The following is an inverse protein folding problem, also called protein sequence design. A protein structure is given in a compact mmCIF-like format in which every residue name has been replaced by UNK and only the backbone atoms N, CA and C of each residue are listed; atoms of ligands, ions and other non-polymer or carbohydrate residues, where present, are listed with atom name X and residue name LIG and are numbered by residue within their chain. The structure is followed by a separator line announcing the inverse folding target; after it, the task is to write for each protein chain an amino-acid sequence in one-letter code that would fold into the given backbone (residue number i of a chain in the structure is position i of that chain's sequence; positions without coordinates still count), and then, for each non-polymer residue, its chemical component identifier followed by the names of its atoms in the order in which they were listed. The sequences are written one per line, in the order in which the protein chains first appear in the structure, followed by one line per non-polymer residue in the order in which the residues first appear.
data_IF_991797268938
#
_entry.id   IF_991797268938
#
_cell.length_a   1.000
_cell.length_b   1.000
_cell.length_c   1.000
_cell.angle_alpha   90.00
_cell.angle_beta   90.00
_cell.angle_gamma   90.00
#
_symmetry.space_group_name_H-M   'P 1'
#
loop_
_entity.id
_entity.type
_entity.pdbx_description
1 polymer ?
#
# COMPACT_ATOMS: atom_id res chain seq x y z
N UNK A 1 1.61 -16.40 -5.21
CA UNK A 1 1.68 -16.85 -3.88
C UNK A 1 1.99 -18.62 -3.88
N UNK A 2 0.93 -19.14 -4.31
CA UNK A 2 0.75 -21.13 -3.86
C UNK A 2 2.40 -21.47 -4.43
N UNK A 3 3.03 -20.76 -4.70
CA UNK A 3 4.31 -21.91 -5.53
C UNK A 3 5.62 -21.17 -4.61
N UNK A 4 5.21 -19.99 -3.74
CA UNK A 4 6.29 -19.17 -2.70
C UNK A 4 5.72 -19.41 -1.25
N UNK A 5 4.85 -20.39 -1.08
CA UNK A 5 4.32 -20.44 0.53
C UNK A 5 5.30 -21.85 0.73
N UNK A 6 5.24 -21.95 2.25
CA UNK A 6 6.05 -23.48 2.78
C UNK A 6 4.69 -24.52 2.72
N UNK A 7 5.33 -25.53 2.76
CA UNK A 7 4.05 -26.92 2.26
C UNK A 7 3.04 -26.57 3.74
N UNK A 8 1.86 -26.78 3.58
CA UNK A 8 0.75 -26.68 4.37
C UNK A 8 0.21 -25.72 4.70
N UNK A 9 0.99 -24.39 3.97
CA UNK A 9 0.46 -22.71 4.19
C UNK A 9 -0.65 -22.64 3.17
N UNK A 10 -1.70 -21.66 3.65
CA UNK A 10 -2.98 -21.49 2.52
C UNK A 10 -2.80 -19.88 2.68
N UNK A 11 -2.85 -19.40 1.20
CA UNK A 11 -3.45 -18.00 1.05
C UNK A 11 -4.90 -17.90 0.37
N UNK A 12 -5.66 -16.65 1.01
CA UNK A 12 -7.12 -16.99 0.42
C UNK A 12 -6.63 -15.07 0.06
N UNK A 13 -7.23 -14.72 -1.09
CA UNK A 13 -8.00 -13.41 -1.35
C UNK A 13 -8.93 -12.86 -1.25
N UNK A 14 -9.11 -12.41 -0.26
CA UNK A 14 -10.53 -11.18 -0.26
C UNK A 14 -10.40 -10.11 -0.71
N UNK A 15 -9.30 -9.09 -1.17
CA UNK A 15 -9.22 -8.15 -1.63
C UNK A 15 -9.80 -8.30 -3.03
N UNK A 16 -10.61 -7.05 -3.56
CA UNK A 16 -11.03 -7.33 -4.91
C UNK A 16 -10.56 -5.87 -5.55
N UNK A 17 -10.68 -6.09 -7.34
CA UNK A 17 -10.31 -5.07 -8.19
C UNK A 17 -11.44 -3.45 -7.95
N UNK A 18 -10.43 -2.79 -8.03
CA UNK A 18 -11.05 -1.36 -7.88
C UNK A 18 -11.71 -0.99 -6.22
N UNK A 19 -11.37 -1.57 -5.74
CA UNK A 19 -11.64 -0.96 -4.37
C UNK A 19 -10.84 -0.11 -3.30
N UNK A 20 -11.09 0.45 -2.66
CA UNK A 20 -10.50 1.97 -1.74
C UNK A 20 -10.32 1.46 -0.83
N UNK A 21 -9.94 2.22 0.53
CA UNK A 21 -9.33 2.04 1.67
C UNK A 21 -10.46 2.26 2.38
N UNK A 22 -11.86 2.55 2.10
CA UNK A 22 -13.08 2.41 2.93
C UNK A 22 -13.78 1.14 2.67
N UNK A 23 -13.56 0.16 1.87
CA UNK A 23 -14.16 -0.87 1.26
C UNK A 23 -13.54 -1.67 2.24
N UNK A 24 -12.10 -1.98 2.97
CA UNK A 24 -11.70 -3.07 3.65
C UNK A 24 -12.31 -3.21 4.90
N UNK A 25 -12.52 -2.88 5.82
CA UNK A 25 -13.60 -3.12 6.95
C UNK A 25 -14.78 -4.23 6.42
N UNK A 26 -15.40 -4.00 5.29
CA UNK A 26 -16.39 -5.37 4.54
C UNK A 26 -15.84 -6.35 4.30
N UNK A 27 -13.91 -5.86 3.71
CA UNK A 27 -13.79 -7.22 3.15
C UNK A 27 -12.98 -8.35 4.25
N UNK A 28 -12.45 -7.47 5.48
CA UNK A 28 -12.08 -8.12 6.54
C UNK A 28 -13.15 -9.03 7.26
N UNK A 29 -14.09 -8.82 7.27
CA UNK A 29 -15.62 -9.56 7.73
C UNK A 29 -15.62 -11.18 6.63
N UNK A 30 -15.08 -11.21 5.72
CA UNK A 30 -14.95 -12.13 4.78
C UNK A 30 -13.31 -12.98 4.82
N UNK A 31 -12.69 -12.58 6.33
CA UNK A 31 -11.85 -13.11 6.31
C UNK A 31 -11.65 -14.67 7.22
N UNK A 32 -11.11 -16.11 6.21
CA UNK A 32 -11.20 -17.36 7.34
C UNK A 32 -10.66 -16.87 8.63
N UNK A 33 -11.65 -17.45 9.20
CA UNK A 33 -11.55 -17.99 11.37
C UNK A 33 -9.85 -18.47 11.17
N UNK A 34 -9.49 -19.30 11.14
CA UNK A 34 -7.94 -19.72 11.30
C UNK A 34 -7.01 -18.97 9.96
N UNK A 35 -7.26 -17.68 9.58
CA UNK A 35 -6.12 -16.91 9.25
C UNK A 35 -5.55 -16.38 10.60
N UNK A 36 -3.90 -16.21 10.11
CA UNK A 36 -2.51 -16.10 11.39
C UNK A 36 -2.16 -14.12 10.81
N UNK A 37 -2.17 -14.04 9.54
CA UNK A 37 -1.68 -13.36 9.26
C UNK A 37 -2.84 -12.76 8.03
N UNK A 38 -2.08 -11.26 7.89
CA UNK A 38 -2.82 -10.32 6.88
C UNK A 38 -2.02 -9.91 6.32
N UNK A 39 -2.40 -8.95 5.06
CA UNK A 39 -1.42 -8.45 4.23
C UNK A 39 -2.57 -7.84 3.27
N UNK A 40 -2.00 -6.24 3.52
CA UNK A 40 -2.71 -4.94 2.79
C UNK A 40 -1.85 -3.95 2.08
N UNK A 41 -2.77 -4.11 0.66
CA UNK A 41 -2.51 -3.23 0.20
C UNK A 41 -3.07 -2.95 -0.87
N UNK A 42 -3.32 -1.44 -0.33
CA UNK A 42 -4.86 -0.38 -0.41
C UNK A 42 -4.17 0.98 -0.72
N UNK A 43 -4.69 1.50 -1.25
CA UNK A 43 -4.20 3.34 -1.65
C UNK A 43 -4.50 3.58 -2.99
N UNK A 44 -3.97 2.46 -3.60
CA UNK A 44 -3.94 2.54 -5.23
C UNK A 44 -5.41 3.65 -5.72
N UNK A 45 -6.42 2.86 -5.79
CA UNK A 45 -7.33 3.47 -6.28
C UNK A 45 -7.98 5.11 -5.78
N UNK A 46 -7.19 4.90 -4.34
CA UNK A 46 -7.81 6.12 -3.87
C UNK A 46 -7.23 7.44 -4.39
N UNK A 47 -5.79 7.12 -4.90
CA UNK A 47 -4.78 7.64 -5.65
C UNK A 47 -5.31 8.23 -6.88
N UNK A 48 -5.86 7.26 -7.42
CA UNK A 48 -6.15 6.90 -8.90
C UNK A 48 -7.46 8.16 -9.02
N UNK A 49 -8.46 8.05 -8.15
CA UNK A 49 -9.61 9.02 -8.02
C UNK A 49 -9.31 10.07 -7.71
N UNK A 50 -8.39 10.30 -7.02
CA UNK A 50 -7.54 12.14 -6.07
C UNK A 50 -7.13 12.42 -7.67
N UNK A 51 -6.53 11.65 -7.93
CA UNK A 51 -5.65 12.24 -9.34
C UNK A 51 -5.85 13.75 -10.01
N UNK A 52 -7.21 13.52 -10.31
CA UNK A 52 -7.83 15.04 -11.15
C UNK A 52 -7.21 16.38 -10.29
N UNK A 53 -6.82 16.68 -9.04
CA UNK A 53 -6.21 17.55 -8.26
C UNK A 53 -5.05 18.11 -9.29
N UNK A 54 -4.30 17.01 -10.01
CA UNK A 54 -3.00 17.49 -10.77
C UNK A 54 -3.18 18.50 -12.24
N UNK A 55 -4.44 18.24 -12.33
CA UNK A 55 -4.71 19.09 -13.67
C UNK A 55 -5.67 20.32 -13.36
N UNK A 56 -5.86 20.73 -11.61
CA UNK A 56 -6.35 22.01 -11.39
C UNK A 56 -5.64 22.86 -11.29
N UNK A 57 -5.70 24.18 -11.94
CA UNK A 57 -5.00 25.66 -11.85
C UNK A 57 -4.99 26.07 -10.52
N UNK A 58 -3.83 26.14 -10.16
CA UNK A 58 -3.38 27.06 -9.04
C UNK A 58 -2.23 28.44 -9.38
N UNK A 59 -2.63 29.67 -8.61
CA UNK A 59 -2.38 30.71 -8.74
C UNK A 59 -0.99 31.15 -8.15
N UNK A 60 -0.64 30.13 -7.27
CA UNK A 60 0.68 29.73 -6.31
C UNK A 60 1.27 28.85 -6.53
N UNK A 61 2.30 28.46 -5.85
CA UNK A 61 2.97 27.20 -5.42
C UNK A 61 2.04 26.52 -4.37
N UNK A 62 2.28 27.71 -3.15
CA UNK A 62 1.63 27.81 -1.84
C UNK A 62 -0.08 27.24 -2.04
N UNK A 63 -0.36 27.84 -2.86
CA UNK A 63 -2.03 27.06 -3.48
C UNK A 63 -1.97 26.00 -3.77
N UNK A 64 -0.88 25.46 -4.55
CA UNK A 64 -1.41 23.86 -5.32
C UNK A 64 -0.93 23.13 -4.52
N UNK A 65 0.32 23.53 -3.17
CA UNK A 65 0.68 22.65 -2.32
C UNK A 65 -0.64 22.42 -1.35
N UNK A 66 -1.60 23.64 -1.01
CA UNK A 66 -2.55 23.63 -0.36
C UNK A 66 -3.60 22.32 -0.75
N UNK A 67 -4.06 22.40 -2.19
CA UNK A 67 -5.17 21.26 -2.77
C UNK A 67 -4.17 20.23 -2.70
N UNK A 68 -3.27 19.61 -2.59
CA UNK A 68 -2.19 18.17 -2.46
C UNK A 68 -2.57 17.90 -0.82
N UNK A 69 -2.13 18.93 0.06
CA UNK A 69 -2.80 19.12 1.50
C UNK A 69 -4.11 18.49 1.77
N UNK A 70 -4.90 18.71 1.12
CA UNK A 70 -6.19 18.75 1.33
C UNK A 70 -6.67 17.24 1.28
N UNK A 71 -5.97 16.65 -0.02
CA UNK A 71 -6.18 15.14 -0.42
C UNK A 71 -5.60 13.92 0.89
N UNK A 72 -4.16 14.70 0.69
CA UNK A 72 -3.12 13.49 2.16
C UNK A 72 -3.92 13.87 2.92
N UNK A 73 -4.70 14.60 3.69
CA UNK A 73 -5.46 14.83 5.04
C UNK A 73 -6.72 13.78 4.85
N UNK A 74 -7.36 13.86 4.02
CA UNK A 74 -8.37 13.06 4.16
C UNK A 74 -7.99 11.70 3.80
N UNK A 75 -6.72 11.18 3.09
CA UNK A 75 -6.61 10.03 2.51
C UNK A 75 -5.80 9.23 3.81
N UNK A 76 -5.42 10.29 4.64
CA UNK A 76 -4.92 9.99 5.75
C UNK A 76 -6.02 9.74 6.92
N UNK A 77 -7.05 10.26 7.13
CA UNK A 77 -8.37 10.63 8.12
C UNK A 77 -8.64 8.70 7.75
N UNK A 78 -9.35 8.44 6.31
CA UNK A 78 -9.71 7.24 5.90
C UNK A 78 -8.69 5.97 5.76
N UNK A 79 -7.24 6.36 5.70
CA UNK A 79 -5.84 5.22 6.20
C UNK A 79 -5.76 4.98 7.75
N UNK A 80 -6.12 5.80 8.61
CA UNK A 80 -5.94 5.49 10.23
C UNK A 80 -7.20 4.66 10.37
N UNK A 81 -8.65 4.93 10.01
CA UNK A 81 -9.57 4.19 10.82
C UNK A 81 -9.46 2.70 10.19
N UNK A 82 -9.29 2.73 8.43
CA UNK A 82 -8.97 1.09 7.94
C UNK A 82 -7.64 0.12 8.94
N UNK A 83 -6.96 0.93 8.97
CA UNK A 83 -5.81 0.59 10.14
C UNK A 83 -6.36 0.17 11.32
N UNK A 84 -7.21 1.01 12.15
CA UNK A 84 -7.79 0.39 13.15
C UNK A 84 -8.73 -0.75 12.94
N UNK A 85 -9.00 -1.08 11.66
CA UNK A 85 -9.95 -1.94 12.11
C UNK A 85 -9.22 -2.88 11.37
N UNK A 86 -7.54 -3.07 10.84
CA UNK A 86 -7.06 -4.18 10.90
C UNK A 86 -6.42 -4.85 11.58
N UNK A 87 -6.54 -3.50 12.71
CA UNK A 87 -5.43 -3.96 13.94
C UNK A 87 -6.63 -4.56 14.94
N UNK A 88 -7.93 -4.44 15.26
CA UNK A 88 -9.19 -5.17 15.70
C UNK A 88 -9.16 -6.38 15.52
N UNK A 89 -8.47 -7.06 14.39
CA UNK A 89 -8.69 -8.28 13.93
C UNK A 89 -7.84 -9.05 14.78
N UNK A 90 -6.54 -8.79 15.52
CA UNK A 90 -5.85 -8.65 16.57
C UNK A 90 -4.85 -10.06 15.53
N UNK A 91 -4.88 -10.29 14.59
CA UNK A 91 -3.41 -10.43 13.43
C UNK A 91 -2.43 -9.65 13.50
N UNK A 92 -1.08 -10.71 13.02
CA UNK A 92 -0.03 -10.08 12.27
C UNK A 92 -0.41 -9.04 10.93
N UNK A 93 -0.42 -8.60 10.99
CA UNK A 93 -0.71 -7.35 9.30
C UNK A 93 0.82 -6.63 8.89
N UNK A 94 0.87 -7.41 7.67
CA UNK A 94 1.62 -6.43 7.04
C UNK A 94 1.23 -5.28 5.94
N UNK A 95 1.70 -4.10 6.23
CA UNK A 95 1.41 -2.93 5.11
C UNK A 95 1.86 -2.53 3.97
N UNK A 96 1.08 -2.43 2.81
CA UNK A 96 2.19 -2.14 1.43
C UNK A 96 1.72 -0.72 1.08
N UNK A 97 3.34 -0.43 0.61
CA UNK A 97 3.21 1.10 0.21
C UNK A 97 2.47 0.96 -1.03
N UNK A 98 2.04 1.91 -1.69
CA UNK A 98 1.75 1.95 -3.23
C UNK A 98 3.15 2.20 -4.21
N UNK A 99 3.12 1.13 -5.46
CA UNK A 99 4.20 1.18 -6.05
C UNK A 99 4.29 2.52 -7.20
N UNK A 100 5.67 3.15 -7.68
CA UNK A 100 5.64 4.00 -8.50
C UNK A 100 5.04 3.72 -9.90
N UNK A 101 4.03 4.79 -10.60
CA UNK A 101 3.76 3.90 -11.49
C UNK A 101 4.30 4.07 -13.02
N UNK A 102 4.29 3.30 -13.91
CA UNK A 102 5.10 3.25 -15.14
C UNK A 102 4.18 4.02 -16.46
N UNK A 103 4.17 4.72 -16.00
CA UNK A 103 3.48 5.69 -17.24
C UNK A 103 4.38 6.11 -18.24
N UNK A 104 4.00 6.00 -19.79
CA UNK A 104 5.03 6.14 -20.62
C UNK A 104 5.15 7.73 -21.03
N UNK A 105 4.24 8.51 -20.66
CA UNK A 105 4.39 9.83 -20.23
C UNK A 105 5.39 10.63 -19.42
N UNK A 106 7.01 10.70 -19.57
CA UNK A 106 8.04 10.73 -18.36
C UNK A 106 7.58 12.26 -17.42
N UNK A 107 6.84 13.10 -18.13
CA UNK A 107 6.37 14.01 -16.96
C UNK A 107 5.06 13.94 -16.21
N UNK A 108 4.09 13.27 -16.71
CA UNK A 108 3.31 12.19 -16.06
C UNK A 108 3.66 11.38 -14.60
N UNK A 109 4.49 10.64 -15.28
CA UNK A 109 5.25 9.48 -14.42
C UNK A 109 6.16 10.58 -13.05
N UNK A 110 7.05 11.35 -13.60
CA UNK A 110 6.92 12.30 -12.56
C UNK A 110 6.42 12.82 -11.63
N UNK A 111 5.25 13.86 -12.08
CA UNK A 111 4.47 14.45 -11.12
C UNK A 111 3.42 13.26 -10.42
N UNK A 112 3.04 12.45 -11.02
CA UNK A 112 2.77 11.08 -10.34
C UNK A 112 3.56 10.43 -9.23
N UNK A 113 4.36 10.17 -9.59
CA UNK A 113 5.51 9.90 -8.47
C UNK A 113 5.24 10.75 -7.14
N UNK A 114 5.39 12.05 -7.28
CA UNK A 114 5.95 12.85 -6.74
C UNK A 114 4.60 13.29 -5.59
N UNK A 115 3.37 13.26 -6.52
CA UNK A 115 2.16 13.41 -5.40
C UNK A 115 2.07 12.09 -5.08
N UNK A 116 2.42 10.85 -5.33
CA UNK A 116 1.74 9.64 -4.36
C UNK A 116 3.07 9.51 -3.51
N UNK A 117 3.85 10.59 -3.36
CA UNK A 117 4.97 10.51 -1.99
C UNK A 117 4.32 10.91 -1.27
N UNK A 118 3.82 11.78 -1.57
CA UNK A 118 2.64 11.74 -0.12
C UNK A 118 1.99 11.07 0.62
N UNK A 119 0.91 10.54 0.04
CA UNK A 119 0.33 9.43 0.33
C UNK A 119 0.71 8.32 0.79
N UNK A 120 2.18 7.75 0.42
CA UNK A 120 2.82 6.75 0.61
C UNK A 120 4.00 7.31 2.05
N UNK A 121 3.85 8.80 2.57
CA UNK A 121 4.44 8.81 3.71
C UNK A 121 3.26 8.89 4.66
N UNK A 122 2.20 9.05 4.51
CA UNK A 122 1.41 8.68 5.49
C UNK A 122 1.09 7.08 5.79
N UNK A 123 0.77 6.29 4.66
CA UNK A 123 1.26 5.24 5.08
C UNK A 123 2.11 4.70 5.41
N UNK A 124 3.53 4.92 5.50
CA UNK A 124 4.92 4.58 6.48
C UNK A 124 4.73 5.09 7.94
N UNK A 125 4.22 6.32 7.88
CA UNK A 125 4.43 6.99 9.34
C UNK A 125 3.22 5.93 9.93
N UNK A 126 2.14 5.83 9.48
CA UNK A 126 1.13 5.40 10.01
C UNK A 126 0.75 3.83 9.86
N UNK A 127 2.20 2.94 9.68
CA UNK A 127 2.53 1.74 9.77
C UNK A 127 3.69 1.60 10.98
N UNK A 128 4.54 2.85 10.82
CA UNK A 128 5.15 2.60 11.64
C UNK A 128 5.11 2.81 13.47
N UNK A 129 3.70 3.91 13.20
CA UNK A 129 3.52 4.56 14.57
C UNK A 129 2.71 3.38 15.16
N UNK A 130 2.40 2.37 14.40
CA UNK A 130 1.87 1.23 14.88
C UNK A 130 2.54 -0.01 15.24
N UNK A 131 3.79 0.36 14.80
CA UNK A 131 4.43 -1.18 14.77
C UNK A 131 4.22 -1.92 13.69
N UNK A 132 3.38 -1.98 12.66
CA UNK A 132 2.93 -3.30 11.53
C UNK A 132 4.58 -2.79 10.79
N UNK A 133 4.49 -4.33 10.63
CA UNK A 133 5.73 -4.53 9.33
C UNK A 133 5.10 -3.63 8.42
N UNK A 134 6.10 -3.24 7.13
CA UNK A 134 5.89 -2.17 6.13
C UNK A 134 6.76 -3.40 4.49
N UNK A 135 6.18 -3.77 3.71
CA UNK A 135 6.71 -4.27 2.72
C UNK A 135 6.62 -3.16 1.81
N UNK A 136 7.41 -2.15 1.25
CA UNK A 136 7.43 -1.07 0.36
C UNK A 136 7.72 -1.41 -0.83
N UNK A 137 7.17 -1.25 -1.64
CA UNK A 137 6.68 -1.35 -2.84
C UNK A 137 6.88 -1.21 -3.83
N UNK A 138 7.85 0.77 -3.61
CA UNK A 138 8.26 1.31 -4.42
C UNK A 138 10.00 0.90 -4.48
N UNK A 139 10.08 0.34 -3.34
CA UNK A 139 11.85 -0.14 -3.77
C UNK A 139 11.84 -1.56 -4.19
N UNK A 140 10.27 -1.92 -3.54
CA UNK A 140 10.50 -3.95 -4.19
C UNK A 140 10.20 -3.96 -6.07
N UNK A 141 9.35 -3.37 -6.35
CA UNK A 141 9.48 -3.26 -7.84
C UNK A 141 9.66 -1.74 -8.76
N UNK A 142 10.86 -1.61 -8.25
CA UNK A 142 11.88 -0.66 -9.28
C UNK A 142 11.90 -0.65 -10.79
N UNK A 143 11.65 -1.63 -10.95
CA UNK A 143 12.02 -1.98 -12.17
C UNK A 143 11.20 -1.88 -13.05
N UNK A 144 11.17 -1.75 -14.42
CA UNK A 144 10.05 -1.17 -15.60
C UNK A 144 9.38 -2.60 -16.22
N UNK A 145 10.44 -3.61 -16.18
CA UNK A 145 9.64 -4.78 -16.05
C UNK A 145 8.89 -5.66 -15.32
N UNK A 146 9.01 -4.66 -13.65
CA UNK A 146 7.80 -5.10 -12.27
C UNK A 146 6.30 -4.73 -13.10
N UNK A 147 5.98 -4.17 -14.00
CA UNK A 147 5.11 -4.12 -14.60
C UNK A 147 4.35 -4.59 -15.81
N UNK A 148 2.99 -4.81 -15.98
CA UNK A 148 2.41 -5.28 -17.43
C UNK A 148 1.94 -4.08 -17.85
N UNK A 149 1.34 -3.25 -17.00
CA UNK A 149 0.93 -2.22 -17.48
C UNK A 149 1.36 -0.73 -16.96
N UNK A 150 0.80 0.43 -17.22
CA UNK A 150 1.38 1.44 -15.80
C UNK A 150 1.16 1.58 -14.47
N UNK A 151 -0.05 0.57 -13.92
CA UNK A 151 -0.51 0.83 -12.74
C UNK A 151 -0.39 -0.66 -12.45
N UNK A 152 -0.85 -1.63 -12.88
CA UNK A 152 -0.66 -3.13 -12.62
C UNK A 152 0.87 -3.66 -12.60
N UNK A 153 1.67 -4.76 -11.51
CA UNK A 153 2.73 -5.34 -11.63
C UNK A 153 2.19 -6.20 -12.76
N UNK A 154 3.49 -6.93 -13.59
CA UNK A 154 3.92 -8.09 -14.06
C UNK A 154 3.76 -9.69 -13.47
N UNK A 155 3.87 -10.25 -14.21
CA UNK A 155 4.26 -11.70 -13.43
C UNK A 155 6.00 -11.64 -12.52
N UNK A 156 6.48 -10.85 -13.19
CA UNK A 156 7.32 -10.56 -12.41
C UNK A 156 7.47 -9.69 -11.09
N UNK A 157 6.84 -8.47 -11.29
CA UNK A 157 6.88 -7.65 -9.85
C UNK A 157 5.63 -8.42 -9.15
N UNK A 158 4.73 -9.50 -9.49
CA UNK A 158 4.00 -10.15 -8.41
C UNK A 158 5.07 -11.64 -8.02
N UNK A 159 5.82 -11.60 -8.36
CA UNK A 159 6.36 -12.85 -8.20
C UNK A 159 7.37 -12.05 -6.67
N UNK A 160 8.34 -10.86 -6.87
CA UNK A 160 8.60 -9.84 -5.90
C UNK A 160 8.24 -9.75 -4.90
N UNK A 161 6.68 -9.08 -5.00
CA UNK A 161 5.50 -9.11 -4.03
C UNK A 161 5.56 -10.46 -3.19
N UNK A 162 4.98 -11.45 -3.67
CA UNK A 162 4.91 -12.79 -2.87
C UNK A 162 5.88 -13.38 -2.73
N UNK A 163 7.13 -13.35 -2.94
CA UNK A 163 8.58 -13.48 -1.91
C UNK A 163 8.80 -12.49 -0.45
N UNK A 164 8.31 -11.22 -0.81
CA UNK A 164 8.58 -10.48 0.22
C UNK A 164 7.06 -10.70 1.27
N UNK A 165 6.00 -11.09 0.75
CA UNK A 165 5.15 -11.50 1.76
C UNK A 165 5.35 -12.65 2.24
N UNK A 166 6.07 -13.75 1.45
CA UNK A 166 6.49 -14.88 1.87
C UNK A 166 7.67 -14.81 3.34
N UNK A 167 8.72 -13.78 3.10
CA UNK A 167 9.51 -13.73 4.07
C UNK A 167 8.42 -12.95 5.56
N UNK A 168 7.70 -11.93 5.19
CA UNK A 168 7.14 -11.53 6.52
C UNK A 168 6.43 -12.61 7.18
N UNK A 169 5.89 -13.09 6.82
CA UNK A 169 5.24 -14.83 6.63
C UNK A 169 5.68 -15.50 7.65
N UNK A 170 7.34 -15.74 7.36
CA UNK A 170 8.57 -16.74 7.77
C UNK A 170 9.11 -15.91 9.00
N UNK A 171 9.35 -14.56 9.08
CA UNK A 171 9.75 -13.42 10.10
C UNK A 171 9.36 -14.32 11.52
N UNK A 172 10.66 -14.13 12.58
CA UNK A 172 10.10 -14.21 13.93
C UNK A 172 9.16 -12.82 14.55
N UNK A 173 8.51 -13.41 15.49
CA UNK A 173 8.07 -12.07 15.78
C UNK A 173 8.75 -10.69 15.77
N UNK A 174 9.76 -11.16 16.36
CA UNK A 174 11.09 -10.13 17.17
C UNK A 174 11.53 -9.30 15.86
N UNK A 175 11.59 -9.51 14.56
CA UNK A 175 12.08 -9.39 13.38
C UNK A 175 10.60 -9.29 12.10
N UNK A 176 9.31 -9.32 12.47
CA UNK A 176 8.55 -8.42 11.81
C UNK A 176 7.97 -7.07 12.21
N UNK A 177 9.12 -6.20 12.79
CA UNK A 177 8.72 -4.97 13.18
C UNK A 177 9.69 -4.47 12.53
N UNK A 178 9.85 -2.75 11.86
CA UNK A 178 10.58 -2.31 11.72
C UNK A 178 11.22 -1.58 13.17
N UNK A 179 12.81 -1.30 12.50
CA UNK A 179 13.13 -0.65 13.46
C UNK A 179 13.20 0.98 13.55
N UNK A 180 12.41 1.22 14.01
CA UNK A 180 11.62 3.21 13.91
C UNK A 180 12.20 3.55 15.27
N UNK A 181 13.06 4.51 15.72
CA UNK A 181 13.34 5.76 16.77
C UNK A 181 12.31 6.87 16.34
N UNK A 182 10.83 6.21 16.76
CA UNK A 182 10.15 7.75 16.83
C UNK A 182 10.20 7.84 18.96
N UNK A 183 10.58 9.22 19.22
CA UNK A 183 10.58 9.50 20.21
C UNK A 183 9.45 9.59 20.97
#
# INVERSE_FOLDING_TARGET
MRAVLPAGWQASLIAVDGNVIADVPQQLARCPEGASHLVVSVGGNDALRASAVLERTARSVAEALALLVEVRDRFQAEYSAMLDAVQATGRAAAICTIYDPRYPDPQRRRLTGAALALLNDVITREAFTRGSPLIDLRVLCGEDADFANPIEPSVQGGRKIARAVAAFLQARPEQQGSLVFAR
#
